data_IF_674565168122
#
_entry.id   IF_674565168122
#
_cell.length_a   1.000
_cell.length_b   1.000
_cell.length_c   1.000
_cell.angle_alpha   90.00
_cell.angle_beta   90.00
_cell.angle_gamma   90.00
#
_symmetry.space_group_name_H-M   'P 1'
#
loop_
_entity.id
_entity.type
_entity.pdbx_description
1 polymer ?
#
# COMPACT_ATOMS: atom_id res chain seq x y z
N UNK A 1 3.41 13.49 -15.89
CA UNK A 1 4.85 14.33 -15.13
C UNK A 1 4.70 12.87 -13.74
N UNK A 2 6.44 12.57 -13.97
CA UNK A 2 7.38 11.73 -13.27
C UNK A 2 8.29 12.93 -12.53
N UNK A 3 8.37 13.32 -10.89
CA UNK A 3 9.02 13.86 -10.41
C UNK A 3 9.77 13.29 -10.10
N UNK A 4 11.40 13.11 -9.58
CA UNK A 4 12.27 12.24 -8.78
C UNK A 4 12.36 12.69 -7.48
N UNK A 5 11.87 14.18 -6.99
CA UNK A 5 11.71 14.71 -5.68
C UNK A 5 10.20 15.38 -5.89
N UNK A 6 9.30 15.47 -4.27
CA UNK A 6 8.44 15.72 -4.31
C UNK A 6 8.63 16.29 -2.68
N UNK A 7 8.16 17.40 -2.05
CA UNK A 7 7.61 18.40 -1.05
C UNK A 7 6.29 18.24 -0.87
N UNK A 8 5.68 17.54 0.18
CA UNK A 8 4.28 17.94 0.62
C UNK A 8 4.54 18.55 2.31
N UNK A 9 3.80 19.59 2.13
CA UNK A 9 3.16 20.31 2.72
C UNK A 9 2.23 20.03 3.64
N UNK A 10 1.74 20.47 4.76
CA UNK A 10 0.70 20.14 5.52
C UNK A 10 0.37 21.42 6.59
N UNK A 11 -0.83 21.76 6.77
CA UNK A 11 -1.67 22.92 7.85
C UNK A 11 -1.00 22.70 9.40
N UNK A 12 -0.73 21.14 9.60
CA UNK A 12 -0.14 20.62 10.99
C UNK A 12 1.21 20.22 10.91
N UNK A 13 1.82 20.73 12.23
CA UNK A 13 3.45 20.47 12.04
C UNK A 13 3.93 18.85 12.23
N UNK A 14 2.95 18.36 12.18
CA UNK A 14 3.46 16.91 12.02
C UNK A 14 2.25 15.49 10.71
N UNK A 15 2.25 15.08 10.11
CA UNK A 15 1.73 13.81 9.54
C UNK A 15 1.94 12.50 9.56
N UNK A 16 0.68 11.45 10.01
CA UNK A 16 0.96 10.32 10.01
C UNK A 16 1.57 9.73 8.18
N UNK A 17 2.23 9.23 8.31
CA UNK A 17 2.81 8.24 6.30
C UNK A 17 2.53 7.35 7.21
N UNK A 18 2.59 5.94 6.12
CA UNK A 18 2.75 4.60 5.24
C UNK A 18 3.50 4.55 4.96
N UNK A 19 4.87 3.90 5.29
CA UNK A 19 6.31 2.89 5.14
C UNK A 19 6.29 2.02 4.88
N UNK A 20 5.84 0.89 3.71
CA UNK A 20 6.12 -0.21 3.82
C UNK A 20 4.77 -1.08 4.55
N UNK A 21 4.09 -0.45 5.02
CA UNK A 21 2.83 -0.90 6.05
C UNK A 21 3.22 -0.75 7.31
N UNK A 22 3.99 0.15 8.25
CA UNK A 22 4.21 0.73 9.25
C UNK A 22 3.96 2.10 8.90
N UNK A 23 3.34 2.39 10.22
CA UNK A 23 2.40 4.06 10.40
C UNK A 23 3.82 4.91 11.11
N UNK A 24 4.25 5.90 10.62
CA UNK A 24 5.00 6.69 11.20
C UNK A 24 4.68 8.23 11.22
N UNK A 25 5.04 9.02 12.42
CA UNK A 25 4.99 10.34 12.69
C UNK A 25 5.60 11.24 11.81
N UNK A 26 5.80 11.62 10.87
CA UNK A 26 6.85 12.72 10.72
C UNK A 26 6.07 14.14 10.50
N UNK A 27 7.38 15.02 10.25
CA UNK A 27 7.45 16.80 10.10
C UNK A 27 7.28 17.11 8.81
N UNK A 28 6.69 18.30 9.06
CA UNK A 28 6.34 18.66 7.90
C UNK A 28 7.49 19.97 7.82
N UNK A 29 7.46 19.77 6.22
CA UNK A 29 7.34 19.17 5.38
C UNK A 29 7.92 18.19 4.97
N UNK A 30 7.20 17.48 4.06
CA UNK A 30 7.95 16.13 4.15
C UNK A 30 8.40 16.17 2.37
N UNK A 31 9.68 15.42 2.69
CA UNK A 31 10.23 15.20 1.01
C UNK A 31 10.13 14.17 0.31
N UNK A 32 9.45 13.77 -0.48
CA UNK A 32 9.99 12.34 -0.93
C UNK A 32 10.70 12.38 -1.99
N UNK A 33 11.99 11.24 -2.40
CA UNK A 33 12.92 11.12 -3.39
C UNK A 33 12.81 9.78 -3.90
N UNK A 34 12.72 9.35 -4.87
CA UNK A 34 13.23 8.96 -5.90
C UNK A 34 14.94 8.58 -5.90
N UNK A 35 15.95 7.24 -5.36
CA UNK A 35 16.70 6.80 -5.11
C UNK A 35 17.25 5.59 -6.24
N UNK A 36 17.17 6.31 -7.58
CA UNK A 36 17.41 5.15 -8.43
C UNK A 36 18.95 4.18 -7.78
N UNK A 37 18.97 2.60 -7.93
CA UNK A 37 20.26 2.08 -7.64
C UNK A 37 20.60 2.11 -6.60
N UNK A 38 20.31 2.63 -5.71
CA UNK A 38 20.52 2.82 -4.02
C UNK A 38 20.70 1.03 -3.20
N UNK A 39 19.20 0.16 -4.07
CA UNK A 39 19.60 -1.01 -3.56
C UNK A 39 19.42 -2.25 -4.95
N UNK A 40 20.49 -2.67 -4.77
CA UNK A 40 20.60 -4.07 -5.42
C UNK A 40 19.55 -5.12 -5.19
N UNK A 41 18.67 -5.79 -5.68
CA UNK A 41 18.30 -7.05 -5.04
C UNK A 41 18.15 -8.53 -5.91
N UNK A 42 18.83 -9.72 -5.03
CA UNK A 42 18.39 -10.75 -6.20
C UNK A 42 17.36 -11.10 -7.07
N UNK A 43 17.31 -11.39 -7.93
CA UNK A 43 15.86 -11.60 -8.22
C UNK A 43 15.81 -12.75 -9.30
N UNK A 44 15.13 -13.84 -9.62
CA UNK A 44 14.80 -15.00 -10.13
C UNK A 44 15.50 -14.43 -11.92
N UNK A 45 15.81 -15.38 -12.29
CA UNK A 45 16.96 -15.53 -14.23
C UNK A 45 15.30 -15.28 -14.76
N UNK A 46 14.02 -15.65 -14.87
CA UNK A 46 12.92 -15.66 -15.26
C UNK A 46 11.98 -14.92 -14.73
N UNK A 47 12.31 -13.33 -14.04
CA UNK A 47 11.51 -12.43 -12.99
C UNK A 47 9.75 -12.79 -13.84
N UNK A 48 8.92 -12.95 -13.22
CA UNK A 48 7.87 -12.45 -13.66
C UNK A 48 7.68 -10.76 -14.07
N UNK A 49 7.28 -10.51 -14.81
CA UNK A 49 6.74 -9.28 -15.31
C UNK A 49 6.18 -8.22 -13.78
N UNK A 50 5.88 -7.06 -14.56
CA UNK A 50 5.25 -6.50 -13.71
C UNK A 50 3.62 -6.92 -13.50
N UNK A 51 3.34 -7.91 -12.72
CA UNK A 51 1.60 -8.18 -13.03
C UNK A 51 0.67 -7.33 -13.72
N UNK A 52 -0.25 -7.58 -14.36
CA UNK A 52 -1.37 -6.11 -14.86
C UNK A 52 -1.30 -5.90 -13.81
N UNK A 53 -2.22 -4.61 -14.03
CA UNK A 53 -2.95 -3.77 -13.29
C UNK A 53 -4.02 -4.50 -12.58
N UNK A 54 -4.62 -5.23 -11.37
CA UNK A 54 -5.70 -5.62 -10.92
C UNK A 54 -6.68 -5.02 -11.30
N UNK A 55 -7.90 -5.43 -11.53
CA UNK A 55 -8.99 -4.97 -11.86
C UNK A 55 -9.62 -3.82 -10.53
N UNK A 56 -10.34 -2.85 -10.68
CA UNK A 56 -10.80 -1.87 -9.62
C UNK A 56 -11.30 -3.07 -8.48
N UNK A 57 -10.99 -2.76 -6.66
CA UNK A 57 -10.73 -3.52 -6.19
C UNK A 57 -12.94 -3.75 -5.76
N UNK A 58 -13.20 -4.69 -6.32
CA UNK A 58 -14.93 -4.62 -5.66
C UNK A 58 -14.80 -4.63 -4.12
N UNK A 59 -15.30 -3.00 -4.10
CA UNK A 59 -16.19 -3.02 -2.37
C UNK A 59 -17.15 -4.01 -2.06
N UNK A 60 -18.03 -4.12 -2.63
CA UNK A 60 -19.11 -4.42 -2.57
C UNK A 60 -18.86 -5.93 -1.87
N UNK A 61 -18.17 -6.83 -2.92
CA UNK A 61 -17.64 -8.15 -1.95
C UNK A 61 -16.99 -8.21 -0.88
N UNK A 62 -15.90 -6.88 -0.81
CA UNK A 62 -15.23 -6.77 0.01
C UNK A 62 -16.11 -6.44 1.70
N UNK A 63 -16.95 -5.54 1.14
CA UNK A 63 -18.12 -5.46 2.39
C UNK A 63 -18.79 -6.55 2.84
N UNK A 64 -19.43 -7.35 1.75
CA UNK A 64 -20.10 -8.73 2.04
C UNK A 64 -19.31 -9.86 2.69
N UNK A 65 -17.66 -9.57 2.65
CA UNK A 65 -16.79 -10.45 3.64
C UNK A 65 -16.39 -9.85 4.97
N UNK A 66 -16.59 -8.74 4.96
CA UNK A 66 -16.37 -8.09 6.56
C UNK A 66 -17.44 -7.99 7.56
N UNK A 67 -18.51 -7.98 6.67
CA UNK A 67 -20.34 -7.31 6.94
C UNK A 67 -21.08 -8.82 7.02
N UNK A 68 -21.07 -9.74 5.77
CA UNK A 68 -22.06 -10.51 5.37
C UNK A 68 -21.95 -11.55 6.36
N UNK A 69 -22.76 -11.85 7.25
CA UNK A 69 -23.06 -13.34 8.08
C UNK A 69 -21.84 -14.26 7.96
N UNK A 70 -21.60 -14.86 9.67
CA UNK A 70 -21.04 -15.77 9.83
C UNK A 70 -21.86 -17.17 9.34
N UNK A 71 -21.35 -18.15 8.13
CA UNK A 71 -22.47 -19.24 8.14
C UNK A 71 -22.49 -19.80 8.87
N UNK A 72 -23.70 -20.60 9.42
CA UNK A 72 -24.44 -21.11 10.46
C UNK A 72 -23.50 -22.24 10.70
N UNK A 73 -22.68 -22.37 12.10
CA UNK A 73 -22.28 -23.33 12.56
C UNK A 73 -22.99 -24.59 12.06
N UNK A 74 -22.68 -25.63 11.59
CA UNK A 74 -22.89 -27.03 11.32
C UNK A 74 -23.42 -27.53 12.96
N UNK A 75 -24.27 -28.10 13.08
CA UNK A 75 -24.08 -28.74 14.41
C UNK A 75 -23.50 -29.95 14.28
N UNK A 76 -22.71 -30.91 14.83
CA UNK A 76 -21.79 -32.10 15.22
C UNK A 76 -22.69 -32.99 14.78
N UNK A 77 -22.13 -33.77 14.38
CA UNK A 77 -23.08 -35.09 14.02
C UNK A 77 -21.69 -35.75 14.66
#
# INVERSE_FOLDING_TARGET
>A
MTAAKVVIDADAPEVAVGVDGESRSVRTPVTCRIQPTDLRVHVPRHRPGVPDTKPSRDWRTLLRLAFGRRPPRRPGR
#
